data_IF_460463796080
#
_entry.id   IF_460463796080
#
_cell.length_a   1.000
_cell.length_b   1.000
_cell.length_c   1.000
_cell.angle_alpha   90.00
_cell.angle_beta   90.00
_cell.angle_gamma   90.00
#
_symmetry.space_group_name_H-M   'P 1'
#
loop_
_entity.id
_entity.type
_entity.pdbx_description
1 polymer ?
#
# COMPACT_ATOMS: atom_id res chain seq x y z
N UNK A 1 -5.05 23.52 80.00
CA UNK A 1 -5.28 23.64 78.72
C UNK A 1 -4.32 24.92 77.62
N UNK A 2 -3.62 24.07 76.89
CA UNK A 2 -2.86 24.71 75.41
C UNK A 2 -3.79 25.60 74.99
N UNK A 3 -3.14 26.98 74.60
CA UNK A 3 -4.23 27.85 73.89
C UNK A 3 -4.14 27.54 72.52
N UNK A 4 -5.31 27.29 71.74
CA UNK A 4 -5.37 26.88 70.11
C UNK A 4 -4.34 27.32 69.26
N UNK A 5 -3.40 29.03 70.05
CA UNK A 5 -3.38 29.59 69.30
C UNK A 5 -1.39 29.43 69.33
N UNK A 6 -1.23 28.47 70.07
CA UNK A 6 -0.30 28.05 70.29
C UNK A 6 0.44 26.66 69.78
N UNK A 7 -0.67 25.85 69.70
CA UNK A 7 -1.24 24.37 68.01
C UNK A 7 -1.07 24.87 66.58
N UNK A 8 -1.79 25.86 66.66
CA UNK A 8 -1.91 26.62 65.17
C UNK A 8 -0.26 26.96 64.67
N UNK A 9 0.51 27.93 65.62
CA UNK A 9 1.52 28.58 65.10
C UNK A 9 2.89 27.53 65.09
N UNK A 10 2.81 26.33 65.79
CA UNK A 10 3.40 25.13 65.61
C UNK A 10 3.42 24.36 63.98
N UNK A 11 2.22 24.22 64.06
CA UNK A 11 1.75 23.56 62.70
C UNK A 11 2.18 24.46 61.36
N UNK A 12 2.07 25.70 61.62
CA UNK A 12 2.32 26.62 60.15
C UNK A 12 3.84 27.05 60.58
N UNK A 13 4.74 26.88 61.66
CA UNK A 13 5.93 26.28 61.56
C UNK A 13 6.53 25.39 60.53
N UNK A 14 5.98 23.91 61.18
CA UNK A 14 6.23 22.84 60.73
C UNK A 14 6.30 22.65 59.10
N UNK A 15 4.77 23.69 58.22
CA UNK A 15 4.59 23.91 57.17
C UNK A 15 5.88 24.34 56.39
N UNK A 16 5.73 25.55 56.75
CA UNK A 16 7.08 26.49 56.34
C UNK A 16 8.28 25.86 56.11
N UNK A 17 8.62 25.22 57.55
CA UNK A 17 9.89 24.35 57.13
C UNK A 17 10.34 23.11 56.00
N UNK A 18 9.10 22.37 55.98
CA UNK A 18 8.73 21.51 54.77
C UNK A 18 8.93 21.90 53.81
N UNK A 19 8.06 23.65 53.80
CA UNK A 19 7.96 23.95 51.76
C UNK A 19 9.56 24.36 51.57
N UNK A 20 10.57 24.90 52.85
CA UNK A 20 11.96 25.09 52.46
C UNK A 20 12.84 23.90 52.53
N UNK A 21 12.41 22.60 52.86
CA UNK A 21 13.32 21.77 53.25
C UNK A 21 13.26 20.91 51.33
N UNK A 22 11.73 21.27 50.65
CA UNK A 22 11.56 20.95 49.21
C UNK A 22 12.21 21.43 48.35
N UNK A 23 12.02 22.97 48.50
CA UNK A 23 13.07 23.76 47.88
C UNK A 23 14.36 24.14 47.86
N UNK A 24 14.80 23.33 48.72
CA UNK A 24 16.22 23.32 48.84
C UNK A 24 16.98 22.00 48.34
N UNK A 25 15.97 20.91 47.97
CA UNK A 25 16.04 19.61 47.44
C UNK A 25 16.03 19.65 46.09
N UNK A 26 14.76 20.65 45.92
CA UNK A 26 14.99 20.51 43.88
C UNK A 26 15.97 21.75 43.33
N UNK A 27 16.69 22.72 44.35
CA UNK A 27 18.32 23.20 43.89
C UNK A 27 18.97 22.50 43.93
N UNK A 28 19.40 21.21 44.74
CA UNK A 28 20.40 20.38 44.76
C UNK A 28 20.19 19.25 43.23
N UNK A 29 18.57 19.03 43.60
CA UNK A 29 18.50 17.85 42.01
C UNK A 29 19.25 18.95 40.88
N UNK A 30 18.68 20.21 40.87
CA UNK A 30 18.22 21.52 39.31
C UNK A 30 20.41 21.45 39.31
N UNK A 31 21.11 21.75 40.27
CA UNK A 31 22.49 21.90 40.22
C UNK A 31 23.59 20.64 40.04
N UNK A 32 22.90 19.40 40.06
CA UNK A 32 23.37 17.66 39.75
C UNK A 32 22.92 17.75 38.15
N UNK A 33 21.70 18.03 37.95
CA UNK A 33 21.71 18.05 36.69
C UNK A 33 22.41 18.79 35.48
N UNK A 34 22.49 20.12 35.59
CA UNK A 34 23.60 20.88 35.40
C UNK A 34 25.21 20.68 34.63
N UNK A 35 25.36 20.15 36.45
CA UNK A 35 26.52 19.38 35.94
C UNK A 35 27.33 18.41 35.67
N UNK A 36 26.29 17.47 35.54
CA UNK A 36 26.47 16.03 34.28
C UNK A 36 25.94 16.43 33.05
N UNK A 37 24.83 17.44 32.88
CA UNK A 37 24.90 18.25 31.31
C UNK A 37 26.25 19.10 30.80
N UNK A 38 26.97 19.56 31.77
CA UNK A 38 28.05 20.22 30.95
C UNK A 38 29.32 19.61 30.87
N UNK A 39 29.65 18.24 32.06
CA UNK A 39 30.53 17.02 32.10
C UNK A 39 30.51 16.00 30.68
N UNK A 40 28.85 16.15 30.49
CA UNK A 40 28.99 15.44 28.77
C UNK A 40 29.17 16.18 27.81
N UNK A 41 28.25 17.30 27.97
CA UNK A 41 29.19 18.33 26.68
C UNK A 41 30.54 18.29 26.33
N UNK A 42 31.43 18.80 27.52
CA UNK A 42 32.80 18.65 27.18
C UNK A 42 33.47 17.00 26.36
N UNK A 43 32.99 16.17 27.34
CA UNK A 43 33.53 14.82 26.52
C UNK A 43 33.20 14.62 25.21
N UNK A 44 32.12 14.65 24.87
CA UNK A 44 30.96 15.05 23.46
C UNK A 44 32.22 15.80 22.30
N UNK A 45 32.55 16.79 22.84
CA UNK A 45 33.20 17.87 22.76
C UNK A 45 34.49 17.21 22.26
N UNK A 46 35.48 17.25 23.26
CA UNK A 46 36.70 16.27 23.51
C UNK A 46 36.75 15.13 22.47
N UNK A 47 35.81 14.24 22.27
CA UNK A 47 35.90 13.08 21.35
C UNK A 47 35.75 13.43 20.15
N UNK A 48 34.62 14.81 19.78
CA UNK A 48 34.70 14.69 18.00
C UNK A 48 35.88 15.90 17.29
N UNK A 49 36.49 16.39 18.62
CA UNK A 49 37.72 16.96 18.26
C UNK A 49 38.80 16.08 17.93
N UNK A 50 39.14 14.73 18.61
CA UNK A 50 40.26 13.82 18.19
C UNK A 50 39.43 13.22 17.15
N UNK A 51 38.40 12.84 16.69
CA UNK A 51 37.91 11.81 15.51
C UNK A 51 38.07 13.03 14.12
N UNK A 52 38.01 14.86 14.18
CA UNK A 52 38.23 14.84 13.37
C UNK A 52 39.89 15.05 12.91
N UNK A 53 40.71 15.30 14.41
CA UNK A 53 42.02 15.65 14.20
C UNK A 53 42.86 14.20 13.75
N UNK A 54 42.11 13.18 13.85
CA UNK A 54 42.84 11.75 13.34
C UNK A 54 41.90 11.42 11.91
N UNK A 55 41.22 12.43 10.99
CA UNK A 55 40.92 11.98 9.64
C UNK A 55 39.90 11.26 9.89
N UNK A 56 38.62 11.31 10.64
CA UNK A 56 37.98 9.97 10.84
C UNK A 56 36.54 10.37 10.11
N UNK A 57 36.39 11.12 8.96
CA UNK A 57 35.00 11.50 8.25
C UNK A 57 35.55 10.96 6.97
N UNK A 58 36.09 9.86 6.99
CA UNK A 58 36.33 8.84 5.77
C UNK A 58 34.71 8.45 5.65
N UNK A 59 33.95 9.35 4.65
CA UNK A 59 32.79 8.87 4.16
C UNK A 59 32.22 6.96 4.79
N UNK A 60 31.67 6.91 6.18
CA UNK A 60 31.46 5.37 6.08
C UNK A 60 30.39 5.06 4.83
N UNK A 61 30.68 4.79 3.83
CA UNK A 61 29.57 4.26 3.08
C UNK A 61 29.03 3.35 4.04
N UNK A 62 27.67 4.03 4.46
CA UNK A 62 26.93 3.23 4.98
C UNK A 62 26.43 1.39 4.57
N UNK A 63 26.92 0.72 5.51
CA UNK A 63 26.80 -0.46 4.86
C UNK A 63 25.26 -1.04 4.33
N UNK A 64 25.42 -0.79 2.71
CA UNK A 64 23.96 -1.21 2.54
C UNK A 64 23.30 -2.35 3.12
N UNK A 65 22.86 -2.89 3.84
CA UNK A 65 21.88 -3.42 4.19
C UNK A 65 21.38 -4.33 2.94
N UNK A 66 22.22 -5.78 2.49
CA UNK A 66 21.46 -6.15 1.49
C UNK A 66 20.08 -6.36 1.21
N UNK A 67 19.40 -5.59 0.28
CA UNK A 67 18.06 -5.08 0.32
C UNK A 67 17.18 -6.91 0.21
N UNK A 68 16.01 -6.57 1.36
CA UNK A 68 15.44 -8.27 1.66
C UNK A 68 14.98 -8.69 0.47
N UNK A 69 15.90 -9.88 0.10
CA UNK A 69 15.14 -11.08 -1.43
C UNK A 69 13.83 -10.79 -1.07
N UNK A 70 13.15 -10.79 -2.20
CA UNK A 70 11.54 -11.39 -2.41
C UNK A 70 11.26 -12.95 -1.73
N UNK A 71 10.65 -12.67 -1.23
CA UNK A 71 10.14 -14.15 -0.59
C UNK A 71 8.93 -14.74 -1.27
N UNK A 72 8.54 -16.06 -2.21
CA UNK A 72 7.74 -16.74 -2.60
C UNK A 72 7.37 -17.91 -1.68
N UNK A 73 6.11 -17.46 -1.76
CA UNK A 73 5.60 -18.59 -0.64
C UNK A 73 4.43 -19.83 -1.54
N UNK A 74 4.79 -20.89 -1.03
CA UNK A 74 3.67 -21.48 -1.71
C UNK A 74 2.36 -21.46 -1.19
N UNK A 75 1.71 -21.75 -2.07
CA UNK A 75 -0.22 -21.56 -1.95
C UNK A 75 -0.84 -22.83 -1.37
N UNK A 76 -0.01 -23.57 -1.51
CA UNK A 76 0.10 -25.43 -1.63
C UNK A 76 -1.42 -25.48 -2.93
N UNK A 77 -1.71 -26.83 -2.73
CA UNK A 77 -2.67 -27.66 -3.93
C UNK A 77 -3.64 -27.59 -3.63
N UNK A 78 -4.66 -27.20 -2.70
CA UNK A 78 -6.11 -27.60 -2.70
C UNK A 78 -6.70 -26.64 -3.31
N UNK A 79 -6.21 -25.61 -3.55
CA UNK A 79 -6.98 -24.56 -4.24
C UNK A 79 -6.83 -24.77 -5.87
N UNK A 80 -7.60 -25.32 -6.57
CA UNK A 80 -7.41 -25.56 -7.95
C UNK A 80 -7.70 -24.72 -8.69
N UNK A 81 -8.10 -23.43 -8.59
CA UNK A 81 -8.34 -21.92 -9.23
C UNK A 81 -6.85 -21.66 -9.18
N UNK A 82 -5.78 -22.05 -8.57
CA UNK A 82 -4.16 -21.45 -9.04
C UNK A 82 -3.80 -22.47 -9.72
N UNK A 83 -3.03 -21.53 -10.46
CA UNK A 83 -2.03 -21.75 -11.51
C UNK A 83 -0.61 -21.98 -11.22
N UNK A 84 -0.28 -23.38 -11.64
CA UNK A 84 1.78 -23.08 -11.36
C UNK A 84 2.25 -22.46 -12.97
N UNK A 85 2.79 -21.39 -11.89
CA UNK A 85 3.50 -20.83 -13.72
C UNK A 85 5.16 -20.47 -12.99
N UNK A 86 5.32 -21.32 -12.43
CA UNK A 86 6.47 -21.28 -11.60
C UNK A 86 6.50 -20.44 -10.34
N UNK A 87 7.79 -19.64 -9.87
CA UNK A 87 8.27 -18.22 -9.06
C UNK A 87 9.08 -17.36 -9.90
N UNK A 88 8.94 -15.99 -9.59
CA UNK A 88 10.18 -15.29 -9.78
C UNK A 88 11.17 -15.50 -9.34
N UNK A 89 12.42 -14.87 -9.99
CA UNK A 89 13.84 -15.15 -9.61
C UNK A 89 13.63 -14.34 -7.79
N UNK A 90 14.49 -14.52 -6.84
CA UNK A 90 14.69 -14.13 -5.36
C UNK A 90 15.11 -12.87 -5.37
N UNK A 91 16.00 -12.45 -6.10
CA UNK A 91 16.90 -11.72 -6.38
C UNK A 91 17.16 -10.94 -7.80
N UNK A 92 17.71 -9.41 -7.83
CA UNK A 92 18.16 -9.21 -9.04
C UNK A 92 17.01 -8.33 -9.64
N UNK A 93 15.58 -8.25 -8.88
CA UNK A 93 14.69 -6.88 -8.59
C UNK A 93 15.41 -5.81 -8.86
N UNK A 94 14.71 -4.81 -9.96
CA UNK A 94 15.37 -3.56 -9.37
C UNK A 94 14.70 -2.66 -8.45
N UNK A 95 15.21 -1.82 -7.12
CA UNK A 95 14.33 -1.29 -6.45
C UNK A 95 14.49 0.04 -5.75
N UNK A 96 14.74 0.45 -7.23
CA UNK A 96 14.98 2.01 -7.62
C UNK A 96 14.26 2.81 -8.69
N UNK A 97 13.79 3.89 -8.83
CA UNK A 97 12.97 4.67 -10.23
C UNK A 97 11.64 3.80 -9.77
N UNK A 98 11.19 3.79 -10.99
CA UNK A 98 9.68 3.83 -11.57
C UNK A 98 9.67 3.13 -12.93
N UNK A 99 8.98 2.26 -12.77
CA UNK A 99 8.47 1.27 -14.15
C UNK A 99 7.37 1.35 -14.62
N UNK A 100 6.92 0.95 -16.06
CA UNK A 100 5.67 1.87 -16.56
C UNK A 100 4.49 0.29 -16.33
N UNK A 101 3.91 0.52 -15.96
CA UNK A 101 2.87 -0.81 -16.52
C UNK A 101 1.59 -0.31 -17.50
N UNK A 102 1.73 -1.41 -18.57
CA UNK A 102 0.81 -1.22 -19.61
C UNK A 102 -0.30 -2.01 -19.40
N UNK A 103 -1.62 -1.67 -19.15
CA UNK A 103 -2.80 -2.78 -19.39
C UNK A 103 -3.95 -2.75 -20.61
N UNK A 104 -3.27 -3.64 -21.91
CA UNK A 104 -4.56 -3.05 -22.27
C UNK A 104 -5.48 -3.89 -22.71
N UNK A 105 -6.43 -3.46 -22.89
CA UNK A 105 -7.68 -4.26 -22.67
C UNK A 105 -9.07 -3.69 -23.85
N UNK A 106 -10.13 -4.88 -23.91
CA UNK A 106 -10.99 -4.65 -25.03
C UNK A 106 -11.68 -3.02 -25.16
N UNK A 107 -11.43 -2.39 -23.93
CA UNK A 107 -12.15 -1.19 -24.18
C UNK A 107 -10.88 0.36 -24.33
N UNK A 108 -9.91 -0.36 -24.32
CA UNK A 108 -8.68 1.00 -24.23
C UNK A 108 -7.24 0.30 -23.67
N UNK A 109 -6.16 1.10 -23.44
CA UNK A 109 -5.18 0.95 -22.94
C UNK A 109 -5.27 2.18 -21.43
N UNK A 110 -4.90 1.08 -20.79
CA UNK A 110 -4.48 1.94 -19.37
C UNK A 110 -3.29 1.77 -18.87
N UNK A 111 -2.37 2.90 -18.69
CA UNK A 111 -0.55 3.17 -18.55
C UNK A 111 -1.19 3.65 -17.13
N UNK A 112 0.12 2.95 -16.01
CA UNK A 112 0.14 3.80 -15.07
C UNK A 112 1.90 3.61 -14.57
N UNK A 113 2.60 3.98 -13.42
CA UNK A 113 3.61 4.18 -13.05
C UNK A 113 4.13 3.14 -12.00
N UNK A 114 4.52 2.54 -11.57
CA UNK A 114 4.89 1.82 -10.42
C UNK A 114 6.21 1.95 -9.88
N UNK A 115 5.95 2.03 -8.45
CA UNK A 115 7.19 2.52 -7.64
C UNK A 115 7.96 1.45 -7.18
N UNK A 116 9.16 1.36 -7.99
CA UNK A 116 10.06 0.06 -7.67
C UNK A 116 11.17 -0.17 -6.06
N UNK A 117 11.07 1.49 -5.77
CA UNK A 117 11.49 1.72 -4.72
C UNK A 117 10.65 1.11 -3.19
N UNK A 118 8.96 1.44 -3.29
CA UNK A 118 8.16 0.65 -2.16
C UNK A 118 7.57 -0.32 -2.43
N UNK A 119 7.52 -1.03 -3.57
CA UNK A 119 6.73 -2.01 -4.17
C UNK A 119 7.80 -3.04 -5.19
N UNK A 120 8.94 -3.54 -4.89
CA UNK A 120 10.20 -4.18 -5.70
C UNK A 120 9.81 -5.16 -6.13
N UNK A 121 9.01 -6.26 -5.12
CA UNK A 121 9.17 -7.50 -4.98
C UNK A 121 7.42 -7.37 -5.63
N UNK A 122 6.22 -6.57 -5.45
CA UNK A 122 5.40 -6.60 -6.23
C UNK A 122 5.82 -6.33 -7.43
N UNK A 123 6.32 -5.43 -7.89
CA UNK A 123 6.47 -4.93 -9.58
C UNK A 123 7.64 -6.13 -10.07
N UNK A 124 8.14 -7.13 -9.52
CA UNK A 124 8.91 -8.56 -9.95
C UNK A 124 7.93 -9.31 -9.86
N UNK A 125 6.76 -9.76 -9.31
CA UNK A 125 5.83 -10.64 -9.41
C UNK A 125 5.20 -10.22 -10.67
N UNK A 126 4.50 -9.10 -10.71
CA UNK A 126 3.55 -8.85 -11.80
C UNK A 126 4.62 -8.43 -13.23
N UNK A 127 5.52 -8.23 -13.39
CA UNK A 127 6.60 -8.58 -14.47
C UNK A 127 6.99 -10.49 -15.05
N UNK A 128 7.20 -10.57 -13.58
CA UNK A 128 7.33 -12.13 -14.01
C UNK A 128 6.02 -12.70 -15.12
N UNK A 129 4.57 -12.99 -13.84
CA UNK A 129 3.10 -13.25 -14.43
C UNK A 129 2.96 -12.44 -16.17
N UNK A 130 3.16 -11.33 -16.01
CA UNK A 130 3.16 -10.53 -17.38
C UNK A 130 4.26 -11.03 -18.16
N UNK A 131 4.94 -11.59 -18.31
CA UNK A 131 6.32 -12.14 -19.23
C UNK A 131 5.75 -13.72 -19.63
N UNK A 132 4.91 -13.90 -18.45
CA UNK A 132 4.17 -15.36 -18.48
C UNK A 132 2.91 -15.40 -19.53
N UNK A 133 2.35 -14.17 -19.67
CA UNK A 133 1.29 -14.19 -20.27
C UNK A 133 -0.02 -14.29 -19.59
N UNK A 134 0.36 -13.93 -18.28
CA UNK A 134 -0.57 -14.75 -16.86
C UNK A 134 -1.70 -13.83 -17.35
N UNK A 135 -2.01 -12.60 -17.40
CA UNK A 135 -3.18 -11.81 -17.44
C UNK A 135 -3.87 -11.73 -19.37
N UNK A 136 -3.26 -12.70 -19.70
CA UNK A 136 -4.21 -12.49 -21.25
C UNK A 136 -5.51 -13.26 -21.63
N UNK A 137 -6.53 -12.46 -21.81
CA UNK A 137 -7.88 -12.76 -21.50
C UNK A 137 -8.39 -13.07 -20.60
N UNK A 138 -7.73 -12.16 -19.84
CA UNK A 138 -8.82 -12.08 -18.14
C UNK A 138 -9.20 -11.01 -18.26
N UNK A 139 -10.53 -11.84 -17.09
CA UNK A 139 -11.63 -10.01 -17.40
C UNK A 139 -11.84 -9.97 -15.89
N UNK A 140 -11.72 -8.33 -15.77
CA UNK A 140 -11.98 -7.73 -14.12
C UNK A 140 -13.20 -8.39 -13.75
N UNK A 141 -13.16 -8.61 -12.55
CA UNK A 141 -14.54 -9.70 -12.41
C UNK A 141 -15.31 -8.90 -11.19
N UNK A 142 -14.70 -8.32 -10.73
CA UNK A 142 -15.35 -7.49 -9.17
C UNK A 142 -15.10 -5.90 -10.19
N UNK A 143 -16.38 -4.71 -10.10
CA UNK A 143 -16.61 -3.99 -9.53
C UNK A 143 -17.01 -3.37 -8.20
N UNK A 144 -16.69 -2.60 -7.50
CA UNK A 144 -17.34 -1.96 -6.06
C UNK A 144 -17.84 -0.70 -6.63
N UNK A 145 -18.96 -0.30 -6.60
CA UNK A 145 -19.04 1.29 -6.89
C UNK A 145 -18.99 1.78 -5.27
N UNK A 146 -19.52 1.31 -4.55
CA UNK A 146 -19.27 1.44 -2.92
C UNK A 146 -17.49 2.14 -2.57
N UNK A 147 -16.79 1.12 -2.66
CA UNK A 147 -15.11 1.08 -2.66
C UNK A 147 -14.79 1.66 -3.71
N UNK A 148 -15.50 2.47 -4.33
CA UNK A 148 -14.74 2.64 -5.89
C UNK A 148 -13.93 1.97 -6.64
N UNK A 149 -14.06 0.70 -6.51
CA UNK A 149 -12.71 -0.21 -7.10
C UNK A 149 -12.81 -0.91 -8.22
N UNK A 150 -12.16 -1.17 -8.91
CA UNK A 150 -12.41 -2.26 -10.49
C UNK A 150 -11.33 -3.28 -9.81
N UNK A 151 -11.26 -4.40 -10.06
CA UNK A 151 -11.13 -5.84 -9.81
C UNK A 151 -10.59 -6.61 -10.47
N UNK A 152 -9.19 -7.25 -10.92
CA UNK A 152 -8.70 -7.82 -12.15
C UNK A 152 -7.73 -8.53 -11.41
N UNK A 153 -7.29 -9.13 -12.75
CA UNK A 153 -5.95 -10.25 -12.81
C UNK A 153 -6.14 -11.35 -11.62
N UNK A 154 -7.34 -12.48 -12.52
CA UNK A 154 -7.68 -13.23 -11.85
C UNK A 154 -7.90 -13.99 -13.42
N UNK A 155 -6.87 -14.99 -13.62
CA UNK A 155 -6.77 -15.71 -14.66
C UNK A 155 -8.23 -16.58 -14.80
N UNK A 156 -8.95 -17.32 -13.90
CA UNK A 156 -10.34 -17.68 -13.48
C UNK A 156 -11.61 -16.70 -13.55
N UNK A 157 -11.73 -15.42 -13.24
CA UNK A 157 -12.49 -14.69 -13.27
C UNK A 157 -13.57 -15.18 -12.34
N UNK A 158 -13.21 -15.72 -11.35
CA UNK A 158 -14.13 -16.32 -10.08
C UNK A 158 -13.58 -15.30 -9.04
N UNK A 159 -12.60 -14.80 -9.06
CA UNK A 159 -11.64 -13.81 -7.87
C UNK A 159 -11.05 -14.68 -6.60
N UNK A 160 -11.21 -16.42 -6.62
CA UNK A 160 -10.21 -17.60 -6.03
C UNK A 160 -9.24 -18.04 -7.14
N UNK A 161 -8.48 -17.21 -8.59
CA UNK A 161 -7.67 -17.72 -9.30
C UNK A 161 -6.55 -16.81 -8.29
N UNK A 162 -5.42 -17.46 -8.94
CA UNK A 162 -3.99 -16.74 -8.60
C UNK A 162 -2.82 -17.81 -9.32
N UNK A 163 -1.18 -16.99 -9.29
CA UNK A 163 -0.49 -17.91 -9.18
C UNK A 163 -0.26 -18.62 -8.06
N UNK A 164 0.80 -19.98 -7.79
CA UNK A 164 0.14 -20.75 -6.91
C UNK A 164 1.69 -20.79 -5.88
N UNK A 165 1.91 -19.08 -5.90
CA UNK A 165 2.67 -18.45 -4.91
C UNK A 165 1.88 -17.12 -4.41
N UNK A 166 2.07 -17.30 -2.94
CA UNK A 166 2.15 -15.59 -2.12
C UNK A 166 3.46 -14.70 -1.99
N UNK A 167 3.06 -13.57 -1.57
CA UNK A 167 4.17 -12.57 -1.04
C UNK A 167 3.69 -12.09 -0.28
N UNK A 168 4.49 -11.06 0.80
CA UNK A 168 4.46 -10.00 1.80
C UNK A 168 3.71 -9.00 0.99
N UNK A 169 2.94 -8.04 1.88
CA UNK A 169 3.03 -6.90 1.46
C UNK A 169 4.11 -5.90 1.81
N UNK A 170 4.46 -4.92 0.91
CA UNK A 170 5.19 -3.98 0.54
C UNK A 170 4.65 -2.65 1.30
N UNK A 171 4.57 -1.73 0.51
CA UNK A 171 4.23 -0.65 0.80
C UNK A 171 2.83 -0.05 0.82
N UNK A 172 2.28 -0.29 2.24
CA UNK A 172 0.56 0.12 2.63
C UNK A 172 0.42 1.38 3.04
N UNK A 173 -0.69 2.28 2.19
CA UNK A 173 -0.52 3.60 2.91
C UNK A 173 -0.95 3.67 4.50
N UNK A 174 -0.28 4.98 5.13
CA UNK A 174 -0.69 5.17 6.61
C UNK A 174 -2.16 6.00 6.48
N UNK A 175 -2.52 5.61 8.43
CA UNK A 175 -3.66 6.57 8.58
C UNK A 175 -3.13 8.07 8.42
N UNK A 176 -3.41 9.29 7.95
CA UNK A 176 -2.41 10.44 8.64
C UNK A 176 -3.00 10.45 10.10
N UNK A 177 -1.40 10.94 10.75
CA UNK A 177 -1.66 10.85 12.06
C UNK A 177 -3.29 12.08 12.63
N UNK A 178 -3.83 11.51 13.76
CA UNK A 178 -4.38 12.63 13.70
C UNK A 178 -4.28 13.94 14.17
N UNK A 179 -4.26 14.74 13.61
CA UNK A 179 -4.47 16.55 13.92
C UNK A 179 -4.48 16.12 15.09
N UNK A 180 -3.64 16.77 16.21
CA UNK A 180 -4.12 17.38 17.79
C UNK A 180 -4.95 18.49 17.40
N UNK A 181 -6.50 18.44 17.15
CA UNK A 181 -7.23 19.71 16.79
C UNK A 181 -7.42 19.51 18.30
N UNK A 182 -7.65 20.82 19.08
CA UNK A 182 -8.11 21.19 20.32
C UNK A 182 -9.06 20.56 21.25
N UNK A 183 -9.02 20.49 22.43
CA UNK A 183 -9.79 19.62 23.46
C UNK A 183 -11.62 19.92 23.00
N UNK A 184 -12.32 19.69 22.72
CA UNK A 184 -13.47 19.40 22.68
C UNK A 184 -13.99 18.13 23.50
N UNK A 185 -15.14 18.82 24.60
CA UNK A 185 -15.00 17.28 25.50
C UNK A 185 -15.76 15.93 24.78
N UNK A 186 -15.01 14.92 25.17
CA UNK A 186 -15.32 13.62 24.65
C UNK A 186 -16.89 13.10 24.79
N UNK A 187 -17.12 12.81 23.79
CA UNK A 187 -18.58 11.77 23.99
C UNK A 187 -18.09 10.95 24.67
N UNK A 188 -18.96 10.30 25.72
CA UNK A 188 -18.63 8.65 26.20
C UNK A 188 -18.46 7.53 25.69
N UNK A 189 -17.49 7.09 26.00
CA UNK A 189 -17.10 5.75 25.74
C UNK A 189 -18.52 4.69 25.73
N UNK A 190 -18.12 4.11 24.13
CA UNK A 190 -19.06 2.81 24.27
C UNK A 190 -18.39 2.33 23.15
N UNK A 191 -17.41 1.09 22.97
CA UNK A 191 -17.43 0.34 22.27
C UNK A 191 -15.86 0.78 21.01
N UNK A 192 -14.92 0.71 22.08
CA UNK A 192 -13.48 0.16 21.02
C UNK A 192 -13.40 -1.23 20.36
N UNK A 193 -13.99 -1.30 19.59
CA UNK A 193 -13.67 -2.64 19.10
C UNK A 193 -12.53 -1.73 17.98
N UNK A 194 -11.57 -1.58 18.28
CA UNK A 194 -10.28 -1.24 17.55
C UNK A 194 -9.91 -2.19 16.25
N UNK A 195 -10.83 -2.09 15.32
CA UNK A 195 -10.65 -2.59 13.95
C UNK A 195 -9.15 -1.64 13.17
N UNK A 196 -8.40 -2.13 12.69
CA UNK A 196 -7.60 -0.86 11.38
C UNK A 196 -8.75 0.22 11.41
N UNK A 197 -8.05 1.35 11.60
CA UNK A 197 -8.69 2.71 10.79
C UNK A 197 -8.72 2.38 9.53
N UNK A 198 -9.85 2.94 8.35
CA UNK A 198 -9.38 2.53 7.14
C UNK A 198 -8.39 4.07 6.92
N UNK A 199 -7.82 3.70 5.81
CA UNK A 199 -6.87 4.44 4.84
C UNK A 199 -7.04 5.09 3.40
N UNK A 200 -6.56 6.28 2.99
CA UNK A 200 -7.23 6.37 1.79
C UNK A 200 -6.25 6.04 0.73
N UNK A 201 -7.12 5.44 0.03
CA UNK A 201 -6.29 5.02 -1.38
C UNK A 201 -6.35 6.20 -2.35
N UNK A 202 -5.42 6.49 -2.81
CA UNK A 202 -5.94 7.91 -4.31
C UNK A 202 -7.09 7.50 -5.34
N UNK A 203 -7.50 8.14 -5.93
CA UNK A 203 -8.04 8.00 -7.19
C UNK A 203 -6.52 7.73 -8.10
N UNK A 204 -6.80 6.53 -9.01
CA UNK A 204 -6.02 6.39 -9.90
C UNK A 204 -4.67 5.19 -9.41
N UNK A 205 -4.82 4.67 -7.91
CA UNK A 205 -3.83 4.06 -7.42
C UNK A 205 -4.55 2.47 -8.07
N UNK A 206 -2.70 1.99 -8.11
CA UNK A 206 -3.02 0.81 -7.96
C UNK A 206 -2.67 0.01 -7.22
N UNK A 207 -3.24 -1.05 -6.63
CA UNK A 207 -2.90 -1.86 -5.55
C UNK A 207 -3.51 -3.72 -5.61
N UNK A 208 -2.62 -4.21 -4.61
CA UNK A 208 -2.93 -5.63 -4.71
C UNK A 208 -4.09 -6.34 -4.33
N UNK A 209 -4.85 -6.91 -4.62
CA UNK A 209 -5.92 -7.63 -3.72
C UNK A 209 -5.32 -8.99 -2.99
N UNK A 210 -5.64 -9.59 -1.72
CA UNK A 210 -5.25 -10.58 -1.18
C UNK A 210 -6.42 -10.91 -0.10
N UNK A 211 -6.22 -11.91 0.67
CA UNK A 211 -7.20 -12.96 1.45
C UNK A 211 -6.36 -12.31 2.71
N UNK A 212 -6.21 -11.49 3.18
CA UNK A 212 -5.29 -11.30 4.66
C UNK A 212 -3.86 -10.75 4.29
N UNK A 213 -2.80 -10.37 5.39
CA UNK A 213 -1.77 -9.99 5.24
C UNK A 213 -0.57 -11.03 4.79
N UNK A 214 0.09 -10.08 3.62
CA UNK A 214 0.74 -11.40 2.90
C UNK A 214 0.41 -12.43 1.94
N UNK A 215 -0.71 -12.10 1.36
CA UNK A 215 -1.18 -13.06 0.47
C UNK A 215 -1.27 -12.64 -1.07
N UNK A 216 -0.35 -11.55 -1.22
CA UNK A 216 -0.72 -11.20 -2.52
C UNK A 216 -0.42 -12.16 -3.18
N UNK A 217 -1.13 -11.90 -4.57
CA UNK A 217 -0.81 -12.71 -5.38
C UNK A 217 -0.56 -12.32 -7.17
N UNK A 218 -1.71 -12.24 -8.15
CA UNK A 218 -1.67 -11.65 -9.33
C UNK A 218 -3.36 -10.59 -9.06
N UNK A 219 -3.66 -10.70 -8.21
CA UNK A 219 -4.94 -9.57 -8.03
C UNK A 219 -4.69 -8.25 -8.09
N UNK A 220 -5.49 -7.35 -8.51
CA UNK A 220 -5.29 -5.84 -8.43
C UNK A 220 -6.56 -4.99 -8.24
N UNK A 221 -5.94 -4.10 -7.60
CA UNK A 221 -7.46 -3.08 -7.32
C UNK A 221 -6.79 -1.79 -8.76
N UNK A 222 -7.67 -1.35 -9.47
CA UNK A 222 -7.31 -0.32 -9.96
C UNK A 222 -8.44 0.96 -9.28
N UNK A 223 -7.99 2.27 -8.48
CA UNK A 223 -9.07 2.91 -7.69
C UNK A 223 -9.66 3.97 -8.89
N UNK A 224 -10.56 3.95 -9.06
CA UNK A 224 -11.19 5.02 -9.58
C UNK A 224 -11.33 6.37 -8.93
N UNK A 225 -11.76 6.23 -7.56
CA UNK A 225 -12.18 7.48 -7.02
C UNK A 225 -11.25 7.04 -5.42
N UNK A 226 -11.35 8.26 -5.24
CA UNK A 226 -10.32 8.21 -3.13
C UNK A 226 -11.45 7.02 -2.82
N UNK A 227 -10.86 5.91 -2.14
CA UNK A 227 -10.90 4.49 -1.54
C UNK A 227 -10.71 4.59 -0.04
N UNK A 228 -11.54 4.81 0.67
CA UNK A 228 -11.16 4.36 2.35
C UNK A 228 -11.21 3.31 2.09
N UNK A 229 -10.24 1.96 2.34
CA UNK A 229 -10.03 0.75 2.61
C UNK A 229 -9.02 0.56 3.69
N UNK A 230 -9.09 -0.78 4.47
CA UNK A 230 -8.40 -1.28 5.59
C UNK A 230 -6.80 -1.30 5.27
N UNK A 231 -5.74 -0.94 5.71
CA UNK A 231 -4.61 -0.85 5.54
C UNK A 231 -4.03 -1.93 4.97
N UNK A 232 -3.90 -3.11 4.23
CA UNK A 232 -3.74 -4.21 3.80
C UNK A 232 -3.75 -4.37 2.38
N UNK A 233 -3.45 -3.45 1.97
CA UNK A 233 -3.27 -3.81 0.12
C UNK A 233 -2.06 -3.21 -0.08
N UNK A 234 -1.21 -3.67 -0.78
CA UNK A 234 0.09 -2.43 -1.32
C UNK A 234 -0.31 -2.16 -2.18
N UNK A 235 0.19 -0.73 -2.64
CA UNK A 235 -0.30 0.59 -3.10
C UNK A 235 0.99 0.20 -4.04
N UNK A 236 1.06 0.17 -5.52
CA UNK A 236 2.24 -0.42 -5.94
C UNK A 236 2.41 0.69 -7.21
N UNK A 237 1.60 1.09 -7.29
CA UNK A 237 1.10 1.61 -8.88
C UNK A 237 0.58 2.64 -8.80
N UNK A 238 0.48 3.97 -9.82
CA UNK A 238 -0.63 5.31 -10.09
C UNK A 238 -0.74 5.21 -11.48
N UNK A 239 -2.00 5.16 -12.10
CA UNK A 239 -2.89 5.54 -13.46
C UNK A 239 -2.24 6.55 -13.57
N UNK A 240 -1.27 6.76 -14.63
CA UNK A 240 -0.94 7.76 -15.47
C UNK A 240 -1.85 8.09 -17.00
N UNK A 241 -2.68 7.64 -17.33
CA UNK A 241 -3.41 7.43 -18.54
C UNK A 241 -4.52 6.41 -18.09
N UNK A 242 -5.49 6.52 -18.84
CA UNK A 242 -6.98 5.67 -19.22
C UNK A 242 -7.70 5.79 -17.72
N UNK A 243 -7.72 5.96 -16.97
CA UNK A 243 -8.43 6.14 -15.70
C UNK A 243 -9.94 6.82 -16.00
N UNK A 244 -10.33 7.07 -17.23
CA UNK A 244 -11.92 7.34 -17.77
C UNK A 244 -12.17 5.89 -18.19
N UNK A 245 -11.43 5.40 -18.80
CA UNK A 245 -11.74 3.49 -19.49
C UNK A 245 -12.58 2.71 -17.78
N UNK A 246 -11.79 3.08 -16.95
CA UNK A 246 -12.39 2.67 -15.32
C UNK A 246 -13.60 3.28 -14.98
N UNK A 247 -13.65 4.46 -14.96
CA UNK A 247 -14.59 5.78 -14.63
C UNK A 247 -15.97 5.09 -15.68
N UNK A 248 -16.08 4.92 -17.11
CA UNK A 248 -16.91 4.39 -17.73
C UNK A 248 -17.60 3.23 -17.33
N UNK A 249 -17.12 2.26 -17.07
CA UNK A 249 -16.72 0.84 -17.08
C UNK A 249 -17.80 1.29 -15.02
N UNK A 250 -17.19 1.71 -14.45
CA UNK A 250 -17.99 2.40 -12.85
C UNK A 250 -19.28 2.90 -13.38
N UNK A 251 -19.40 3.90 -14.53
CA UNK A 251 -20.58 4.61 -14.28
C UNK A 251 -21.89 3.54 -15.09
N UNK A 252 -21.28 2.45 -15.84
CA UNK A 252 -22.18 1.43 -15.95
C UNK A 252 -23.05 0.70 -15.12
N UNK A 253 -22.20 0.80 -13.78
CA UNK A 253 -22.68 0.02 -12.60
C UNK A 253 -22.43 -1.53 -12.45
N UNK A 254 -22.56 -2.21 -11.34
CA UNK A 254 -22.07 -3.50 -11.27
C UNK A 254 -23.72 -4.63 -11.38
N UNK A 255 -23.47 -5.85 -10.90
CA UNK A 255 -24.61 -6.74 -10.70
C UNK A 255 -25.00 -6.91 -9.64
N UNK A 256 -24.40 -6.59 -8.31
CA UNK A 256 -24.55 -6.67 -7.12
C UNK A 256 -24.33 -8.28 -6.45
N UNK A 257 -23.54 -9.02 -7.73
CA UNK A 257 -23.65 -10.57 -7.21
C UNK A 257 -23.02 -10.66 -5.81
N UNK A 258 -22.36 -9.89 -5.48
CA UNK A 258 -20.82 -10.12 -4.20
C UNK A 258 -21.21 -8.75 -3.35
N UNK A 259 -22.65 -8.65 -3.03
CA UNK A 259 -23.30 -7.67 -2.00
C UNK A 259 -23.13 -8.39 -0.71
N UNK A 260 -23.05 -9.84 -0.22
CA UNK A 260 -23.11 -10.50 0.75
C UNK A 260 -21.05 -10.93 0.87
N UNK A 261 -20.72 -10.62 -0.08
CA UNK A 261 -19.08 -10.69 -0.17
C UNK A 261 -17.73 -10.12 0.22
N UNK A 262 -18.40 -8.42 0.67
CA UNK A 262 -17.62 -7.56 0.50
C UNK A 262 -17.75 -6.44 -0.51
N UNK A 263 -19.55 -6.64 -0.82
CA UNK A 263 -19.69 -5.96 -2.17
C UNK A 263 -19.30 -5.60 -3.19
N UNK A 264 -20.66 -5.21 -4.20
CA UNK A 264 -20.31 -4.87 -5.80
C UNK A 264 -20.86 -6.40 -6.31
N UNK A 265 -20.25 -6.35 -7.62
CA UNK A 265 -20.65 -7.90 -8.48
C UNK A 265 -20.26 -7.67 -9.59
N UNK A 266 -20.08 -8.20 -10.37
CA UNK A 266 -19.29 -8.19 -11.84
C UNK A 266 -19.93 -7.19 -12.79
N UNK A 267 -18.70 -6.12 -13.48
CA UNK A 267 -19.36 -5.02 -14.29
C UNK A 267 -20.25 -5.08 -15.08
N UNK A 268 -21.36 -4.72 -15.27
CA UNK A 268 -22.23 -4.29 -16.72
C UNK A 268 -21.66 -4.60 -17.79
N UNK A 269 -20.70 -3.11 -17.52
CA UNK A 269 -20.06 -3.24 -19.15
C UNK A 269 -18.74 -4.07 -18.15
N UNK A 270 -18.60 -5.32 -19.28
CA UNK A 270 -17.18 -5.72 -18.98
C UNK A 270 -16.21 -5.27 -19.73
N UNK A 271 -15.02 -5.91 -19.02
CA UNK A 271 -13.91 -5.17 -19.40
C UNK A 271 -12.71 -6.40 -19.09
N UNK A 272 -12.10 -6.52 -19.87
CA UNK A 272 -10.93 -7.93 -20.28
C UNK A 272 -9.50 -7.47 -20.62
N UNK A 273 -8.87 -7.86 -19.94
CA UNK A 273 -7.36 -7.64 -20.14
C UNK A 273 -7.38 -8.29 -21.24
N UNK A 274 -6.76 -7.88 -22.34
CA UNK A 274 -6.10 -8.53 -23.46
C UNK A 274 -4.56 -9.09 -23.79
N UNK A 275 -3.72 -7.70 -22.93
CA UNK A 275 -2.49 -7.79 -22.37
C UNK A 275 -2.37 -7.15 -21.53
N UNK A 276 -0.80 -7.29 -20.25
CA UNK A 276 -0.55 -6.52 -19.55
C UNK A 276 1.12 -7.14 -19.97
N UNK A 277 1.73 -5.31 -19.60
CA UNK A 277 3.63 -5.31 -19.98
C UNK A 277 3.73 -4.51 -18.29
N UNK A 278 4.89 -5.03 -17.97
CA UNK A 278 5.68 -3.93 -17.81
C UNK A 278 7.15 -3.71 -18.10
N UNK A 279 7.35 -2.58 -17.56
CA UNK A 279 8.86 -2.10 -18.90
C UNK A 279 8.42 -1.72 -19.94
N UNK A 280 10.15 -2.20 -20.43
CA UNK A 280 9.76 -2.15 -22.11
C UNK A 280 9.76 -3.99 -22.23
N UNK A 281 8.94 -4.45 -21.62
CA UNK A 281 8.80 -5.73 -22.06
C UNK A 281 7.68 -5.77 -23.51
N UNK A 282 8.00 -6.80 -24.09
CA UNK A 282 7.52 -7.05 -25.18
C UNK A 282 6.09 -7.63 -25.00
N UNK A 283 4.45 -6.88 -24.82
CA UNK A 283 3.47 -7.34 -24.86
C UNK A 283 3.33 -9.10 -25.65
N UNK A 284 2.62 -9.91 -24.36
CA UNK A 284 2.34 -11.21 -25.18
C UNK A 284 1.44 -11.16 -26.20
N UNK A 285 1.77 -10.94 -27.60
CA UNK A 285 1.24 -11.22 -28.77
C UNK A 285 0.16 -12.02 -28.57
N UNK A 286 -0.92 -11.93 -27.78
CA UNK A 286 -2.35 -12.18 -28.08
C UNK A 286 -2.60 -12.35 -29.81
N UNK A 287 -2.73 -13.37 -30.39
CA UNK A 287 -3.35 -13.32 -31.43
C UNK A 287 -4.66 -12.38 -31.55
N UNK A 288 -4.67 -11.43 -32.31
CA UNK A 288 -5.63 -10.81 -32.69
C UNK A 288 -6.10 -11.27 -33.77
N UNK A 289 -7.21 -12.13 -33.55
CA UNK A 289 -7.96 -12.57 -34.61
C UNK A 289 -8.88 -11.26 -35.34
N UNK A 290 -8.24 -11.30 -36.53
CA UNK A 290 -8.54 -10.00 -37.52
C UNK A 290 -10.26 -10.17 -37.66
N UNK A 291 -10.58 -9.27 -37.61
CA UNK A 291 -11.94 -8.96 -38.00
C UNK A 291 -12.54 -9.38 -39.31
N UNK A 292 -13.06 -9.97 -39.17
CA UNK A 292 -13.69 -11.07 -40.36
C UNK A 292 -14.16 -10.36 -41.46
N UNK A 293 -13.76 -9.83 -42.71
CA UNK A 293 -13.60 -8.57 -43.25
C UNK A 293 -15.35 -9.19 -44.10
N UNK A 294 -16.50 -8.23 -43.63
CA UNK A 294 -17.78 -8.19 -44.24
C UNK A 294 -17.51 -8.90 -45.62
N UNK A 295 -18.18 -9.63 -46.10
CA UNK A 295 -18.47 -10.01 -47.87
C UNK A 295 -19.35 -8.66 -48.28
N UNK A 296 -18.86 -8.42 -49.40
CA UNK A 296 -19.33 -7.20 -50.50
C UNK A 296 -20.41 -7.90 -51.09
N UNK A 297 -21.77 -7.57 -50.62
CA UNK A 297 -22.67 -7.84 -51.57
C UNK A 297 -22.37 -8.06 -53.17
N UNK A 298 -22.52 -9.06 -53.78
CA UNK A 298 -22.79 -9.73 -54.77
C UNK A 298 -23.55 -9.16 -56.00
N UNK A 299 -23.68 -8.07 -56.35
CA UNK A 299 -24.58 -7.55 -57.28
C UNK A 299 -24.66 -8.37 -58.50
N UNK A 300 -25.85 -9.04 -58.33
CA UNK A 300 -26.52 -9.91 -59.85
C UNK A 300 -26.60 -8.75 -61.04
N UNK A 301 -26.04 -8.86 -62.15
CA UNK A 301 -26.68 -8.30 -63.54
C UNK A 301 -27.96 -9.12 -64.05
N UNK A 302 -28.53 -7.85 -63.98
CA UNK A 302 -30.00 -8.42 -64.92
C UNK A 302 -29.41 -7.91 -66.49
N UNK A 303 -29.90 -9.34 -66.88
CA UNK A 303 -30.06 -9.49 -68.63
C UNK A 303 -31.34 -8.80 -69.16
N UNK A 304 -31.00 -8.12 -69.58
CA UNK A 304 -32.21 -7.87 -70.79
C UNK A 304 -32.50 -8.84 -72.20
N UNK A 305 -33.41 -8.96 -72.44
CA UNK A 305 -34.14 -9.60 -73.55
C UNK A 305 -35.61 -9.41 -73.61
#
# INVERSE_FOLDING_TARGET
MASSKTRQRKLARAKMERQLARRAAKIRQHRQRFAIGIVSVVVVLGVAGTVWALGGFAKSKKPSTPAAACTWNDAGTANTSLKDVGKPPTSGEPRTGTETITITTNLGVISGSVDLAKSPCTAASFAYLAGKGFFANTRCHRLSTAQHLLQCGDPTGTGQGGPRYTYANEYVPTAPAPTQSSPTPAPSASDDTGGPTDVIYPAGSIATANQGADTNGSQFYIVYQDSPLPPNYTLFGQVTAGLDIVKQVAAAGDDGAFANQGGGGHPKKEITIQALAMGNQPSPTGSAASPAATPAPSGSPSAKS
#
